data_IF_079639389088
#
_entry.id   IF_079639389088
#
_cell.length_a   1.000
_cell.length_b   1.000
_cell.length_c   1.000
_cell.angle_alpha   90.00
_cell.angle_beta   90.00
_cell.angle_gamma   90.00
#
_symmetry.space_group_name_H-M   'P 1'
#
loop_
_entity.id
_entity.type
_entity.pdbx_description
1 polymer ?
#
# COMPACT_ATOMS: atom_id res chain seq x y z
N UNK A 1 -3.94 -4.61 3.61
CA UNK A 1 -4.95 -4.46 3.25
C UNK A 1 -4.67 -4.14 1.93
N UNK A 2 -3.92 -3.24 1.66
CA UNK A 2 -2.84 -3.07 0.14
C UNK A 2 -3.01 -3.97 -1.23
N UNK A 3 -2.55 -5.08 -0.45
CA UNK A 3 -2.51 -6.52 -1.42
C UNK A 3 -3.90 -6.80 -1.69
N UNK A 4 -5.16 -7.05 -1.08
CA UNK A 4 -6.20 -7.30 -1.58
C UNK A 4 -6.62 -6.23 -2.53
N UNK A 5 -6.26 -4.96 -2.50
CA UNK A 5 -6.41 -3.55 -3.45
C UNK A 5 -5.88 -3.91 -4.70
N UNK A 6 -4.69 -4.07 -4.67
CA UNK A 6 -3.64 -4.54 -6.12
C UNK A 6 -4.15 -5.88 -6.69
N UNK A 7 -4.87 -6.84 -5.85
CA UNK A 7 -4.83 -7.72 -6.45
C UNK A 7 -6.66 -7.30 -7.44
N UNK A 8 -7.77 -6.47 -6.81
CA UNK A 8 -8.84 -6.22 -7.06
C UNK A 8 -8.08 -5.40 -8.27
N UNK A 9 -7.49 -4.67 -8.11
CA UNK A 9 -6.99 -4.13 -9.37
C UNK A 9 -6.72 -4.65 -10.64
N UNK A 10 -5.94 -5.56 -10.48
CA UNK A 10 -5.70 -6.34 -11.21
C UNK A 10 -6.74 -7.11 -12.08
N UNK A 11 -7.58 -7.52 -11.44
CA UNK A 11 -8.79 -8.43 -11.75
C UNK A 11 -9.40 -7.09 -12.80
N UNK A 12 -9.61 -6.26 -12.40
CA UNK A 12 -10.42 -5.05 -12.96
C UNK A 12 -9.71 -5.02 -14.16
N UNK A 13 -8.27 -4.88 -14.25
CA UNK A 13 -7.58 -4.56 -15.74
C UNK A 13 -7.48 -5.95 -16.58
N UNK A 14 -7.75 -6.98 -15.76
CA UNK A 14 -8.15 -8.35 -16.85
C UNK A 14 -9.46 -8.13 -17.56
N UNK A 15 -10.22 -7.76 -16.71
CA UNK A 15 -11.62 -7.39 -17.32
C UNK A 15 -11.91 -6.42 -18.28
N UNK A 16 -11.31 -5.12 -18.01
CA UNK A 16 -11.69 -4.19 -18.96
C UNK A 16 -10.92 -4.53 -20.15
N UNK A 17 -9.05 -4.45 -19.93
CA UNK A 17 -8.20 -4.72 -20.67
C UNK A 17 -8.05 -5.80 -21.34
N UNK A 18 -8.09 -6.60 -20.83
CA UNK A 18 -8.13 -8.50 -21.25
C UNK A 18 -6.35 -8.66 -21.07
N UNK A 19 -5.82 -7.78 -20.06
CA UNK A 19 -4.11 -7.83 -19.65
C UNK A 19 -3.80 -8.57 -17.87
N UNK A 20 -3.15 -9.52 -18.37
CA UNK A 20 -2.93 -9.98 -16.93
C UNK A 20 -1.85 -9.23 -16.29
N UNK A 21 -1.65 -8.80 -15.09
CA UNK A 21 -0.52 -8.05 -14.31
C UNK A 21 -0.27 -9.00 -13.16
N UNK A 22 1.42 -9.31 -13.01
CA UNK A 22 1.38 -9.29 -12.17
C UNK A 22 1.15 -8.98 -10.49
N UNK A 23 0.89 -9.54 -9.83
CA UNK A 23 0.51 -9.11 -8.34
C UNK A 23 1.52 -9.51 -7.05
N UNK A 24 2.22 -8.62 -6.86
CA UNK A 24 2.79 -9.76 -5.21
C UNK A 24 2.99 -8.98 -4.47
N UNK A 25 2.92 -9.39 -2.93
CA UNK A 25 3.23 -8.74 -1.74
C UNK A 25 4.53 -8.57 -1.35
N UNK A 26 4.83 -7.28 -0.07
CA UNK A 26 5.86 -6.74 0.23
C UNK A 26 5.43 -6.47 1.87
N UNK A 27 6.51 -7.30 2.69
CA UNK A 27 6.84 -7.09 4.09
C UNK A 27 7.98 -5.76 4.26
N UNK A 28 6.95 -4.96 4.53
CA UNK A 28 7.98 -3.55 4.76
C UNK A 28 9.05 -3.68 5.84
N UNK A 29 8.09 -4.37 6.97
CA UNK A 29 8.63 -4.54 8.44
C UNK A 29 9.61 -4.11 8.94
N UNK A 30 10.97 -4.92 7.77
CA UNK A 30 12.42 -5.11 8.24
C UNK A 30 12.83 -3.60 7.81
N UNK A 31 11.72 -2.87 7.07
CA UNK A 31 12.53 -1.32 6.33
C UNK A 31 11.78 -0.09 7.24
N UNK A 32 11.06 -0.49 7.91
CA UNK A 32 10.79 0.52 8.67
C UNK A 32 11.34 1.34 9.94
N UNK A 33 11.62 2.73 10.22
CA UNK A 33 12.35 3.12 11.37
C UNK A 33 11.64 3.73 12.22
N UNK A 34 10.87 3.91 12.57
CA UNK A 34 9.41 4.07 13.70
C UNK A 34 9.09 3.30 13.74
N UNK A 35 9.50 1.76 14.00
CA UNK A 35 9.07 0.85 14.94
C UNK A 35 9.13 1.36 16.63
N UNK A 36 8.92 1.84 16.97
CA UNK A 36 8.52 1.76 18.60
C UNK A 36 7.59 0.70 18.68
N UNK A 37 7.92 -0.07 19.78
CA UNK A 37 7.42 -1.38 20.29
C UNK A 37 6.17 -1.47 20.46
N UNK A 38 5.52 -0.44 20.55
CA UNK A 38 3.53 -0.35 20.75
C UNK A 38 2.88 -0.60 19.65
N UNK A 39 3.26 -0.66 18.28
CA UNK A 39 3.06 -1.26 16.98
C UNK A 39 2.71 -3.02 16.41
N UNK A 40 3.19 -3.71 17.99
CA UNK A 40 2.89 -4.92 17.67
C UNK A 40 1.64 -5.26 17.62
N UNK A 41 0.91 -4.65 17.53
CA UNK A 41 -0.54 -5.22 17.89
C UNK A 41 -1.29 -5.17 16.05
N UNK A 42 -0.86 -5.06 15.28
CA UNK A 42 -0.73 -5.58 13.34
C UNK A 42 0.17 -6.36 13.12
N UNK A 43 0.00 -8.00 13.65
CA UNK A 43 0.86 -8.64 13.11
C UNK A 43 -0.05 -8.98 11.42
N UNK A 44 1.19 -9.00 10.47
CA UNK A 44 1.23 -9.31 9.27
C UNK A 44 -0.02 -10.74 8.64
N UNK A 45 -1.42 -10.62 8.89
CA UNK A 45 -1.55 -11.83 8.91
C UNK A 45 -1.84 -12.20 7.20
N UNK A 46 -0.87 -11.38 6.47
CA UNK A 46 -0.22 -12.43 5.35
C UNK A 46 1.19 -12.56 5.23
N UNK A 47 1.14 -13.48 6.13
CA UNK A 47 2.47 -15.03 5.73
C UNK A 47 2.73 -15.17 3.95
N UNK A 48 2.95 -14.16 3.12
CA UNK A 48 3.45 -14.78 2.45
C UNK A 48 3.99 -13.20 1.54
N UNK A 49 5.42 -13.12 1.72
CA UNK A 49 6.15 -12.30 0.58
C UNK A 49 6.86 -13.26 -0.94
N UNK A 50 5.62 -12.66 -1.95
CA UNK A 50 5.67 -13.53 -2.94
C UNK A 50 5.90 -12.67 -4.08
N UNK A 51 7.13 -12.17 -4.37
CA UNK A 51 7.56 -11.50 -5.31
C UNK A 51 8.49 -12.49 -6.45
N UNK A 52 7.93 -13.76 -6.92
CA UNK A 52 8.31 -14.38 -7.64
C UNK A 52 8.50 -14.01 -9.43
N UNK A 53 8.64 -12.59 -9.78
CA UNK A 53 8.20 -11.89 -10.25
C UNK A 53 9.40 -11.09 -10.57
N UNK A 54 10.47 -10.49 -12.10
CA UNK A 54 11.46 -9.49 -11.92
C UNK A 54 10.96 -8.50 -11.67
N UNK A 55 11.20 -7.48 -11.27
CA UNK A 55 10.86 -6.45 -10.86
C UNK A 55 12.26 -5.20 -12.41
N UNK A 56 13.23 -5.58 -13.08
CA UNK A 56 13.87 -5.27 -13.88
C UNK A 56 13.70 -4.71 -15.13
N UNK A 57 13.59 -3.49 -14.99
CA UNK A 57 13.04 -2.13 -16.34
C UNK A 57 11.74 -2.54 -16.51
N UNK A 58 10.99 -2.95 -15.02
CA UNK A 58 9.28 -2.92 -15.11
C UNK A 58 8.60 -1.75 -14.50
N UNK A 59 7.40 -1.43 -15.28
CA UNK A 59 6.68 -0.11 -14.28
C UNK A 59 6.12 -0.67 -13.29
N UNK A 60 6.75 -0.42 -11.75
CA UNK A 60 6.21 -1.20 -10.42
C UNK A 60 4.97 -0.09 -10.09
N UNK A 61 4.07 -0.64 -9.45
CA UNK A 61 3.14 0.61 -8.96
C UNK A 61 2.71 -0.33 -7.86
N UNK A 62 3.21 0.53 -6.58
CA UNK A 62 2.52 0.11 -4.71
C UNK A 62 1.52 0.47 -4.43
N UNK A 63 0.92 -0.25 -4.44
CA UNK A 63 -0.65 -0.10 -3.58
C UNK A 63 -0.40 0.03 -2.19
N UNK A 64 -1.18 0.62 -1.45
CA UNK A 64 -1.40 0.86 0.10
C UNK A 64 -2.53 1.27 0.16
N UNK A 65 -3.17 0.97 1.44
CA UNK A 65 -4.61 1.41 1.38
C UNK A 65 -4.92 3.15 2.11
N UNK A 66 -4.03 3.22 3.08
CA UNK A 66 -3.98 4.91 4.01
C UNK A 66 -2.48 5.60 3.24
N UNK A 67 -2.53 6.72 2.60
CA UNK A 67 -1.43 7.26 2.41
C UNK A 67 -1.44 7.98 3.89
N UNK A 68 -0.69 8.19 4.51
CA UNK A 68 -0.02 8.96 5.91
C UNK A 68 1.09 9.69 6.07
N UNK A 69 2.19 9.44 6.78
CA UNK A 69 2.98 9.82 6.93
C UNK A 69 4.27 9.69 5.79
N UNK A 70 4.10 9.01 5.40
CA UNK A 70 5.01 8.23 3.90
C UNK A 70 6.09 6.92 4.16
N UNK A 71 6.21 7.00 5.59
CA UNK A 71 7.57 6.07 5.88
C UNK A 71 7.17 4.45 5.40
N UNK A 72 5.47 3.73 5.61
CA UNK A 72 5.47 2.68 4.54
C UNK A 72 6.38 2.82 3.32
N UNK A 73 5.66 3.65 2.42
CA UNK A 73 5.73 3.92 1.31
C UNK A 73 7.73 4.06 1.14
N UNK A 74 8.31 4.36 2.05
CA UNK A 74 9.55 4.69 1.62
C UNK A 74 10.41 3.30 1.62
N UNK A 75 9.88 2.73 2.45
CA UNK A 75 10.12 1.01 2.85
C UNK A 75 10.16 0.47 2.47
N UNK A 76 9.16 -0.17 1.31
CA UNK A 76 8.43 -0.38 0.42
C UNK A 76 9.34 0.08 -0.74
N UNK A 77 9.69 1.39 -1.22
CA UNK A 77 10.67 1.47 -2.32
C UNK A 77 12.01 0.98 -1.94
N UNK A 78 12.45 0.98 -0.94
CA UNK A 78 13.58 0.35 -0.83
C UNK A 78 13.79 -1.18 -0.88
N UNK A 79 12.87 -1.87 -0.24
CA UNK A 79 12.59 -3.03 -0.43
C UNK A 79 12.59 -3.61 -2.13
N UNK A 80 11.77 -2.86 -2.32
CA UNK A 80 11.50 -3.15 -4.40
C UNK A 80 13.17 -2.59 -4.59
N UNK A 81 13.96 -2.12 -4.81
CA UNK A 81 15.02 -1.58 -4.91
C UNK A 81 16.31 -2.81 -4.67
N UNK A 82 15.82 -3.83 -3.78
CA UNK A 82 16.75 -4.92 -3.13
C UNK A 82 16.22 -6.14 -4.24
N UNK A 83 14.84 -5.47 -4.54
CA UNK A 83 14.81 -7.27 -5.43
C UNK A 83 15.20 -6.74 -6.65
N UNK A 84 15.55 -5.48 -7.41
CA UNK A 84 15.82 -5.34 -8.71
C UNK A 84 15.94 -3.68 -8.93
N UNK A 85 16.07 -3.34 -10.60
CA UNK A 85 16.32 -1.72 -10.55
C UNK A 85 14.65 -1.40 -11.53
N UNK A 86 13.60 -1.30 -11.08
CA UNK A 86 12.26 -0.85 -12.06
C UNK A 86 13.24 0.63 -12.57
N UNK A 87 12.28 0.25 -13.68
CA UNK A 87 11.79 1.62 -14.82
C UNK A 87 11.51 2.53 -14.01
N UNK A 88 10.71 2.68 -13.52
CA UNK A 88 9.61 3.38 -12.60
C UNK A 88 9.08 3.28 -11.45
N UNK A 89 8.38 3.54 -10.85
CA UNK A 89 7.79 2.92 -9.19
C UNK A 89 6.50 4.38 -8.82
N UNK A 90 5.17 3.44 -9.74
CA UNK A 90 4.64 4.81 -8.54
C UNK A 90 3.79 3.99 -7.71
N UNK A 91 2.67 4.62 -7.04
CA UNK A 91 1.91 4.96 -6.40
C UNK A 91 0.84 5.70 -6.28
N UNK A 92 -0.55 4.08 -5.75
CA UNK A 92 -1.58 3.72 -5.85
C UNK A 92 -2.68 3.59 -4.71
N UNK A 93 -2.88 4.76 -4.06
CA UNK A 93 -3.90 4.62 -2.77
C UNK A 93 -5.31 5.23 -2.64
N UNK A 94 -6.31 4.09 -1.61
CA UNK A 94 -7.12 4.24 -1.87
C UNK A 94 -7.94 5.71 -1.18
N UNK A 95 -7.04 5.54 -0.08
CA UNK A 95 -7.32 6.93 0.70
C UNK A 95 -5.68 7.63 0.80
N UNK A 96 -6.08 9.60 0.55
CA UNK A 96 -4.58 10.47 0.89
C UNK A 96 -5.20 10.65 1.70
N UNK A 97 -4.65 10.73 3.16
CA UNK A 97 -5.29 11.62 4.32
C UNK A 97 -4.36 12.98 5.05
N UNK A 98 -3.10 13.26 4.07
CA UNK A 98 -2.22 14.06 4.17
C UNK A 98 -1.15 14.14 5.43
N UNK A 99 -1.07 14.91 5.93
CA UNK A 99 0.01 14.52 7.24
C UNK A 99 1.62 14.55 6.81
N UNK A 100 2.31 14.82 5.54
CA UNK A 100 3.48 13.72 4.88
C UNK A 100 4.67 14.33 6.01
N UNK A 101 5.64 13.25 6.46
CA UNK A 101 6.89 13.38 6.99
C UNK A 101 8.09 13.37 5.92
N UNK A 102 7.73 12.98 4.93
CA UNK A 102 8.58 12.46 3.97
C UNK A 102 7.91 12.95 2.39
N UNK A 103 8.59 13.45 1.36
CA UNK A 103 8.52 14.05 0.07
C UNK A 103 7.59 12.74 -0.79
N UNK A 104 6.81 11.90 -0.07
CA UNK A 104 6.03 11.08 -1.01
C UNK A 104 5.08 11.54 -1.39
N UNK A 105 4.17 11.84 -2.78
CA UNK A 105 2.96 12.05 -3.17
C UNK A 105 2.33 10.51 -3.78
N UNK A 106 1.06 10.27 -4.04
CA UNK A 106 0.91 9.30 -4.68
C UNK A 106 0.39 9.86 -6.23
N UNK A 107 0.60 8.93 -6.85
CA UNK A 107 0.58 9.19 -8.50
C UNK A 107 -1.03 9.14 -8.61
N UNK A 108 -1.80 8.14 -7.92
CA UNK A 108 -3.21 7.78 -8.20
C UNK A 108 -3.95 7.65 -6.75
N UNK A 109 -4.67 8.51 -6.46
CA UNK A 109 -5.51 8.39 -5.52
C UNK A 109 -6.92 8.38 -5.64
N UNK A 110 -7.71 7.29 -4.88
CA UNK A 110 -8.90 7.32 -4.98
C UNK A 110 -9.76 8.11 -4.29
N UNK A 111 -9.51 8.81 -3.12
CA UNK A 111 -10.35 9.75 -2.27
C UNK A 111 -9.13 10.66 -1.33
N UNK A 112 -9.02 11.72 -1.69
CA UNK A 112 -8.45 12.80 -0.65
C UNK A 112 -9.44 13.28 0.66
N UNK A 113 -9.20 13.11 2.02
CA UNK A 113 -9.90 12.93 2.92
C UNK A 113 -9.05 13.84 3.98
N UNK A 114 -8.75 15.27 4.09
CA UNK A 114 -8.62 15.95 5.14
C UNK A 114 -9.33 15.46 6.34
N UNK A 115 -7.80 15.21 7.01
CA UNK A 115 -8.26 14.84 8.33
C UNK A 115 -7.07 15.87 9.33
N UNK A 116 -7.54 15.56 10.85
CA UNK A 116 -6.49 16.03 12.30
C UNK A 116 -5.54 14.66 12.14
N UNK A 117 -4.42 14.98 12.58
CA UNK A 117 -3.36 14.01 13.97
C UNK A 117 -4.19 13.12 14.53
N UNK A 118 -5.05 13.77 15.07
CA UNK A 118 -5.99 13.25 15.84
C UNK A 118 -6.65 12.02 15.37
N UNK A 119 -7.24 12.02 14.04
CA UNK A 119 -8.35 11.36 13.84
C UNK A 119 -7.34 10.13 12.95
N UNK A 120 -8.03 8.46 12.63
CA UNK A 120 -7.31 7.74 12.12
C UNK A 120 -8.64 7.02 10.94
N UNK A 121 -8.04 7.67 9.65
CA UNK A 121 -8.60 6.40 8.79
C UNK A 121 -8.39 5.01 8.70
N UNK A 122 -9.62 4.37 8.93
CA UNK A 122 -9.85 2.99 9.26
C UNK A 122 -10.75 2.36 8.32
N UNK A 123 -9.69 1.36 7.03
CA UNK A 123 -10.09 0.98 5.67
C UNK A 123 -10.59 -0.99 6.02
N UNK A 124 -11.56 -1.06 5.87
CA UNK A 124 -11.99 -2.31 5.94
C UNK A 124 -12.36 -2.90 4.29
N UNK A 125 -11.74 -4.09 4.16
CA UNK A 125 -11.77 -4.80 2.67
C UNK A 125 -12.62 -6.35 3.33
N UNK A 126 -13.21 -6.25 2.28
CA UNK A 126 -14.05 -7.93 2.27
C UNK A 126 -13.45 -9.10 2.63
N UNK A 127 -12.26 -9.32 2.15
CA UNK A 127 -11.63 -10.50 2.25
C UNK A 127 -10.97 -10.82 3.01
N UNK A 128 -11.01 -9.38 4.49
CA UNK A 128 -10.66 -9.69 5.98
C UNK A 128 -12.00 -9.53 6.59
N UNK A 129 -12.61 -7.93 6.57
CA UNK A 129 -13.31 -7.59 7.42
C UNK A 129 -14.87 -7.67 7.41
N UNK A 130 -15.04 -9.17 5.85
CA UNK A 130 -16.79 -9.54 5.58
C UNK A 130 -17.09 -7.94 5.35
N UNK A 131 -16.70 -6.98 4.87
CA UNK A 131 -17.52 -5.69 4.18
C UNK A 131 -16.29 -4.41 4.06
N UNK A 132 -16.73 -3.69 3.00
CA UNK A 132 -16.09 -3.00 2.27
C UNK A 132 -16.70 -1.33 2.85
N UNK A 133 -15.26 -0.86 3.51
CA UNK A 133 -15.88 0.43 4.12
C UNK A 133 -14.77 1.34 4.52
N UNK A 134 -14.60 2.89 4.45
CA UNK A 134 -13.66 3.38 4.53
C UNK A 134 -14.03 4.71 6.07
N UNK A 135 -13.77 3.99 6.60
CA UNK A 135 -14.08 5.08 8.16
C UNK A 135 -13.15 6.09 8.56
N UNK A 136 -13.38 6.94 9.20
CA UNK A 136 -12.70 8.31 9.85
C UNK A 136 -13.15 7.99 11.50
N UNK A 137 -12.43 7.81 12.16
CA UNK A 137 -12.49 7.51 13.67
C UNK A 137 -11.69 8.78 14.34
N UNK A 138 -12.21 9.10 15.57
CA UNK A 138 -11.89 10.22 16.79
C UNK A 138 -11.02 9.35 17.35
N UNK A 139 -9.63 9.72 17.56
CA UNK A 139 -8.91 9.08 19.01
C UNK A 139 -9.82 9.35 20.31
#
# INVERSE_FOLDING_TARGET
RGVYLAQRIASRLQQLENVTVPVGALDVTPYRDDIDHDSQNDEPEVSAADIDFSVEGKKVILVDDVLYTGRTIRAAMSAIMDLGRPKSINLAVLVDRGHRELPIRADFVGKNIPSSQRERIKVSVSEIDNRDAVEILKA
#
